data_IF_366169240151
#
_entry.id   IF_366169240151
#
_cell.length_a   1.000
_cell.length_b   1.000
_cell.length_c   1.000
_cell.angle_alpha   90.00
_cell.angle_beta   90.00
_cell.angle_gamma   90.00
#
_symmetry.space_group_name_H-M   'P 1'
#
loop_
_entity.id
_entity.type
_entity.pdbx_description
1 polymer ?
#
# COMPACT_ATOMS: atom_id res chain seq x y z
N UNK A 1 -3.42 -39.73 8.41
CA UNK A 1 -4.73 -38.99 8.82
C UNK A 1 -4.55 -37.69 9.57
N UNK A 2 -3.94 -37.99 11.01
CA UNK A 2 -3.67 -36.94 11.63
C UNK A 2 -3.01 -35.79 10.93
N UNK A 3 -2.20 -35.57 10.77
CA UNK A 3 -1.71 -34.11 9.75
C UNK A 3 -2.43 -34.12 8.48
N UNK A 4 -3.72 -34.57 8.51
CA UNK A 4 -4.55 -34.10 7.61
C UNK A 4 -5.50 -33.45 7.95
N UNK A 5 -5.91 -34.11 8.93
CA UNK A 5 -7.13 -33.57 9.85
C UNK A 5 -6.55 -32.36 10.60
N UNK A 6 -5.64 -32.14 11.26
CA UNK A 6 -4.86 -30.71 11.74
C UNK A 6 -4.68 -29.77 11.15
N UNK A 7 -4.58 -30.08 9.57
CA UNK A 7 -4.40 -29.04 8.41
C UNK A 7 -6.45 -28.40 8.13
N UNK A 8 -7.12 -29.74 7.91
CA UNK A 8 -8.83 -28.86 8.17
C UNK A 8 -9.02 -27.94 9.57
N UNK A 9 -8.68 -28.40 10.69
CA UNK A 9 -8.78 -27.62 11.74
C UNK A 9 -8.10 -26.28 12.49
N UNK A 10 -7.50 -25.80 11.30
CA UNK A 10 -6.51 -24.62 10.88
C UNK A 10 -7.52 -23.20 10.94
N UNK A 11 -8.06 -22.81 12.03
CA UNK A 11 -8.45 -21.63 11.84
C UNK A 11 -8.00 -20.71 10.65
N UNK A 12 -8.91 -20.28 9.92
CA UNK A 12 -9.15 -19.38 8.73
C UNK A 12 -7.79 -18.20 9.22
N UNK A 13 -8.56 -17.59 10.41
CA UNK A 13 -8.10 -16.16 10.89
C UNK A 13 -7.10 -16.10 12.22
N UNK A 14 -5.98 -16.11 11.66
CA UNK A 14 -4.99 -16.05 12.53
C UNK A 14 -4.84 -14.55 13.63
N UNK A 15 -5.34 -13.45 12.82
CA UNK A 15 -5.18 -11.70 13.01
C UNK A 15 -6.51 -11.44 12.93
N UNK A 16 -6.78 -10.48 14.19
CA UNK A 16 -8.03 -9.50 13.98
C UNK A 16 -7.70 -8.37 12.89
N UNK A 17 -8.52 -7.81 12.00
CA UNK A 17 -9.25 -6.90 11.84
C UNK A 17 -8.43 -5.60 12.05
N UNK A 18 -8.39 -5.23 13.38
CA UNK A 18 -7.68 -4.43 13.97
C UNK A 18 -5.88 -4.67 14.53
N UNK A 19 -5.74 -5.65 14.27
CA UNK A 19 -4.12 -5.87 14.57
C UNK A 19 -3.23 -5.68 13.09
N UNK A 20 -4.01 -5.81 12.22
CA UNK A 20 -4.01 -6.06 10.49
C UNK A 20 -3.26 -4.39 10.72
N UNK A 21 -4.54 -3.48 10.93
CA UNK A 21 -4.58 -1.70 11.06
C UNK A 21 -3.34 -1.63 11.49
N UNK A 22 -3.03 -1.54 13.16
CA UNK A 22 -2.15 -1.21 13.51
C UNK A 22 -0.23 -1.81 13.06
N UNK A 23 -0.72 -3.27 12.80
CA UNK A 23 1.18 -3.54 12.26
C UNK A 23 1.10 -2.78 10.72
N UNK A 24 -0.14 -2.58 9.87
CA UNK A 24 0.08 -1.60 8.34
C UNK A 24 0.80 -0.30 8.90
N UNK A 25 0.05 0.48 9.73
CA UNK A 25 0.15 1.60 10.35
C UNK A 25 1.73 1.93 10.87
N UNK A 26 2.21 1.02 11.55
CA UNK A 26 3.62 0.75 12.51
C UNK A 26 4.89 0.44 11.00
N UNK A 27 4.17 0.00 10.16
CA UNK A 27 5.19 -0.75 9.14
C UNK A 27 5.71 0.55 7.96
N UNK A 28 4.24 1.21 8.17
CA UNK A 28 4.21 2.38 6.95
C UNK A 28 5.34 3.28 7.39
N UNK A 29 4.96 3.68 9.11
CA UNK A 29 5.87 4.52 9.62
C UNK A 29 7.09 4.35 10.28
N UNK A 30 7.62 3.25 10.61
CA UNK A 30 8.85 3.28 10.43
C UNK A 30 10.06 3.04 9.48
N UNK A 31 8.96 3.19 7.87
CA UNK A 31 9.68 2.90 6.91
C UNK A 31 10.37 4.74 5.95
N UNK A 32 9.33 5.59 6.72
CA UNK A 32 9.88 6.90 7.04
C UNK A 32 11.35 6.89 7.21
N UNK A 33 11.75 6.27 8.25
CA UNK A 33 13.51 6.37 8.64
C UNK A 33 14.25 5.62 7.64
N UNK A 34 13.82 4.57 7.28
CA UNK A 34 14.01 3.84 5.79
C UNK A 34 14.68 4.89 4.52
N UNK A 35 13.68 5.42 4.48
CA UNK A 35 13.82 6.34 3.53
C UNK A 35 14.35 7.54 3.55
N UNK A 36 15.16 8.05 4.79
CA UNK A 36 15.76 9.14 5.16
C UNK A 36 14.89 10.30 5.46
N UNK A 37 13.83 9.75 5.79
CA UNK A 37 12.54 10.92 6.39
C UNK A 37 13.44 11.16 8.04
N UNK A 38 12.80 12.46 8.10
CA UNK A 38 12.80 13.36 9.64
C UNK A 38 12.00 12.90 10.68
N UNK A 39 12.17 12.99 11.99
CA UNK A 39 11.29 13.02 12.89
C UNK A 39 9.83 13.44 12.74
N UNK A 40 10.04 15.17 12.21
CA UNK A 40 8.82 15.42 11.30
C UNK A 40 8.27 14.86 10.27
N UNK A 41 8.42 14.62 9.89
CA UNK A 41 7.66 13.37 8.68
C UNK A 41 7.17 12.21 8.98
N UNK A 42 8.03 11.97 10.50
CA UNK A 42 7.08 10.96 10.99
C UNK A 42 5.91 11.41 11.50
N UNK A 43 5.72 12.69 12.44
CA UNK A 43 4.86 13.19 12.89
C UNK A 43 3.55 13.53 11.46
N UNK A 44 4.00 14.19 10.52
CA UNK A 44 3.07 14.44 9.28
C UNK A 44 2.60 12.91 8.81
N UNK A 45 3.06 11.75 8.91
CA UNK A 45 2.87 10.48 8.15
C UNK A 45 1.37 9.57 8.70
N UNK A 46 1.41 9.87 10.31
CA UNK A 46 0.37 9.55 11.23
C UNK A 46 -0.58 9.56 10.80
N UNK A 47 -1.52 10.70 10.32
CA UNK A 47 -2.54 10.92 9.59
C UNK A 47 -2.52 10.60 8.13
N UNK A 48 -2.03 9.98 7.86
CA UNK A 48 -2.16 9.47 6.06
C UNK A 48 -1.88 8.08 6.27
N UNK A 49 -0.79 7.57 7.10
CA UNK A 49 -1.10 5.98 7.57
C UNK A 49 -2.39 5.16 7.78
N UNK A 50 -2.60 6.32 8.85
CA UNK A 50 -4.23 6.31 9.40
C UNK A 50 -5.20 6.09 8.27
N UNK A 51 -5.11 6.71 7.28
CA UNK A 51 -6.37 6.82 6.18
C UNK A 51 -6.30 5.78 5.27
N UNK A 52 -4.91 5.84 4.67
CA UNK A 52 -4.05 4.60 4.11
C UNK A 52 -4.72 3.14 4.65
N UNK A 53 -4.89 3.09 6.23
CA UNK A 53 -5.21 1.36 6.58
C UNK A 53 -6.84 1.35 6.60
N UNK A 54 -7.92 2.71 6.80
CA UNK A 54 -8.79 3.00 6.44
C UNK A 54 -9.53 2.78 5.24
N UNK A 55 -8.69 2.68 4.58
CA UNK A 55 -9.04 2.89 2.97
C UNK A 55 -9.15 1.62 2.29
N UNK A 56 -8.18 0.80 2.91
CA UNK A 56 -7.81 -0.75 2.56
C UNK A 56 -8.78 -1.64 3.52
N UNK A 57 -9.20 -1.14 4.89
CA UNK A 57 -10.13 -1.89 5.27
C UNK A 57 -11.76 -2.08 4.80
N UNK A 58 -11.82 -0.80 4.60
CA UNK A 58 -12.38 -1.27 3.62
C UNK A 58 -12.83 -1.02 2.18
N UNK A 59 -11.58 -1.16 1.26
CA UNK A 59 -12.00 -1.37 0.03
C UNK A 59 -12.30 -3.42 0.14
N UNK A 60 -11.69 -4.16 1.41
CA UNK A 60 -11.71 -5.49 1.34
C UNK A 60 -13.76 -5.59 1.67
N UNK A 61 -14.08 -4.79 2.54
CA UNK A 61 -15.56 -5.16 3.00
C UNK A 61 -16.62 -5.07 1.60
N UNK A 62 -15.89 -4.06 0.79
CA UNK A 62 -16.79 -3.86 -0.45
C UNK A 62 -16.68 -4.52 -1.38
N UNK A 63 -15.66 -5.95 -1.65
CA UNK A 63 -15.24 -6.82 -2.28
C UNK A 63 -14.62 -5.90 -3.77
N UNK A 64 -14.06 -4.68 -3.68
CA UNK A 64 -13.71 -4.03 -5.08
C UNK A 64 -12.08 -4.65 -5.17
N UNK A 65 -11.96 -4.51 -6.58
CA UNK A 65 -10.63 -5.44 -7.59
C UNK A 65 -9.70 -4.86 -6.55
N UNK A 66 -8.20 -5.24 -6.20
CA UNK A 66 -6.97 -5.03 -5.89
C UNK A 66 -6.10 -4.02 -6.60
N UNK A 67 -6.54 -4.05 -7.74
CA UNK A 67 -5.33 -2.76 -8.24
C UNK A 67 -6.71 -1.25 -7.96
N UNK A 68 -7.76 -1.32 -8.59
CA UNK A 68 -8.88 -0.54 -7.94
C UNK A 68 -8.51 0.35 -6.82
N UNK A 69 -8.65 -1.00 -5.41
CA UNK A 69 -8.34 -0.59 -4.15
C UNK A 69 -6.49 0.73 -4.36
N UNK A 70 -5.67 -0.09 -4.61
CA UNK A 70 -4.27 0.55 -4.70
C UNK A 70 -4.06 2.10 -5.84
N UNK A 71 -5.42 2.46 -6.90
CA UNK A 71 -5.46 3.06 -7.29
C UNK A 71 -6.17 4.75 -6.62
N UNK A 72 -7.03 4.14 -5.52
CA UNK A 72 -7.85 4.90 -4.87
C UNK A 72 -6.90 4.99 -3.31
N UNK A 73 -5.86 4.38 -2.94
CA UNK A 73 -5.22 4.71 -2.11
C UNK A 73 -4.38 5.52 -1.95
N UNK A 74 -3.36 5.46 -3.48
CA UNK A 74 -2.25 5.87 -3.93
C UNK A 74 -2.61 7.47 -4.20
N UNK A 75 -3.95 7.56 -4.90
CA UNK A 75 -4.60 8.83 -4.63
C UNK A 75 -4.66 9.43 -3.48
N UNK A 76 -5.65 8.83 -2.52
CA UNK A 76 -5.46 9.85 -1.44
C UNK A 76 -4.58 10.18 -0.57
N UNK A 77 -3.35 9.09 -0.84
CA UNK A 77 -1.79 9.46 -0.08
C UNK A 77 -1.65 10.94 -0.84
N UNK A 78 -1.45 10.87 -1.91
CA UNK A 78 -0.62 11.99 -2.60
C UNK A 78 -1.50 13.25 -2.34
N UNK A 79 -2.85 13.23 -2.15
CA UNK A 79 -3.56 14.35 -1.73
C UNK A 79 -3.35 14.91 -0.43
N UNK A 80 -3.56 13.71 0.47
CA UNK A 80 -3.38 14.17 1.95
C UNK A 80 -1.78 14.54 2.39
N UNK A 81 -0.63 14.18 1.40
CA UNK A 81 0.43 14.59 1.42
C UNK A 81 0.65 15.95 1.20
N UNK A 82 -0.09 16.46 -0.05
CA UNK A 82 -0.21 17.49 -0.26
C UNK A 82 -0.52 18.47 0.77
N UNK A 83 -1.78 18.60 1.53
CA UNK A 83 -2.71 19.27 1.88
C UNK A 83 -1.37 19.61 2.95
N UNK A 84 -1.07 18.19 3.84
CA UNK A 84 -0.42 18.00 5.33
C UNK A 84 0.81 19.18 5.02
N UNK A 85 1.24 19.30 3.75
CA UNK A 85 2.74 19.86 3.08
C UNK A 85 2.39 21.84 3.33
N UNK A 86 0.78 21.90 3.05
CA UNK A 86 0.82 23.56 3.35
C UNK A 86 0.61 23.64 4.72
N UNK A 87 -0.47 22.82 5.24
CA UNK A 87 -1.05 23.01 6.80
C UNK A 87 0.20 23.22 7.69
N UNK A 88 1.53 22.47 7.73
CA UNK A 88 2.28 21.52 8.76
C UNK A 88 3.64 22.84 8.31
N UNK A 89 3.89 23.97 9.38
CA UNK A 89 4.56 25.15 9.24
C UNK A 89 6.47 24.26 9.51
N UNK A 90 6.64 23.26 9.86
CA UNK A 90 7.62 22.45 10.11
C UNK A 90 8.03 21.55 8.29
N UNK A 91 10.15 21.41 8.73
CA UNK A 91 10.35 20.83 7.28
C UNK A 91 9.26 19.64 7.19
N UNK A 92 8.76 19.36 6.10
CA UNK A 92 8.44 17.62 5.41
C UNK A 92 8.81 17.66 3.98
N UNK A 93 9.27 16.40 3.77
CA UNK A 93 9.65 15.72 2.71
C UNK A 93 8.05 15.15 1.84
N UNK A 94 7.27 15.45 1.16
CA UNK A 94 6.32 14.98 0.48
C UNK A 94 6.49 13.53 0.01
N UNK A 95 8.35 13.91 -0.84
CA UNK A 95 8.32 12.65 -1.84
C UNK A 95 8.28 11.44 -0.38
N UNK A 96 8.96 11.49 0.62
CA UNK A 96 9.19 10.79 1.49
C UNK A 96 8.46 9.84 1.91
N UNK A 97 7.29 11.18 1.93
CA UNK A 97 5.79 10.73 2.97
C UNK A 97 5.36 9.55 2.03
N UNK A 98 4.93 10.13 0.76
CA UNK A 98 4.24 9.06 -0.61
C UNK A 98 4.86 8.08 -0.56
N UNK A 99 6.53 7.74 -0.86
CA UNK A 99 7.01 6.75 -0.87
C UNK A 99 7.37 5.37 -0.09
N UNK A 100 6.70 5.96 1.46
CA UNK A 100 6.74 5.25 2.58
C UNK A 100 5.57 4.86 2.76
N UNK A 101 4.16 5.64 2.34
CA UNK A 101 2.75 4.95 2.51
C UNK A 101 2.25 4.06 1.47
N UNK A 102 3.27 4.12 -0.03
CA UNK A 102 2.34 2.95 -1.05
C UNK A 102 3.74 1.67 -0.90
N UNK A 103 4.20 1.77 -0.05
CA UNK A 103 5.07 0.31 0.21
C UNK A 103 4.13 -0.92 0.03
N UNK A 104 3.20 -0.54 1.14
CA UNK A 104 2.41 -2.38 1.13
C UNK A 104 1.59 -2.37 0.00
N UNK A 105 1.13 -1.62 -0.55
CA UNK A 105 0.16 -1.25 -1.76
C UNK A 105 1.48 -1.78 -2.78
N UNK A 106 2.59 -1.92 -2.98
CA UNK A 106 3.44 -2.16 -4.54
C UNK A 106 3.41 -3.95 -4.60
N UNK A 107 3.23 -4.62 -6.12
CA UNK A 107 2.74 -5.87 -5.97
C UNK A 107 4.14 -6.99 -5.98
N UNK A 108 4.74 -6.66 -5.01
CA UNK A 108 5.98 -7.46 -5.06
C UNK A 108 6.12 -8.81 -4.48
N UNK A 109 5.00 -9.50 -3.75
CA UNK A 109 4.52 -11.17 -3.66
C UNK A 109 4.26 -11.33 -4.99
N UNK A 110 3.36 -10.92 -5.82
CA UNK A 110 2.60 -11.42 -6.73
C UNK A 110 3.78 -10.90 -7.83
N UNK A 111 4.72 -10.34 -7.86
CA UNK A 111 5.93 -10.27 -9.05
C UNK A 111 6.81 -11.29 -8.75
N UNK A 112 7.58 -11.35 -7.61
CA UNK A 112 8.38 -12.48 -6.95
C UNK A 112 7.79 -13.96 -7.79
N UNK A 113 6.11 -14.21 -7.15
CA UNK A 113 5.78 -15.33 -7.65
C UNK A 113 5.38 -15.61 -9.00
N UNK A 114 5.37 -14.51 -9.87
CA UNK A 114 5.10 -14.67 -11.47
C UNK A 114 6.36 -15.37 -12.06
N UNK A 115 7.92 -14.58 -11.43
CA UNK A 115 9.17 -14.89 -11.75
C UNK A 115 9.67 -16.51 -11.03
N UNK A 116 8.99 -16.63 -10.18
CA UNK A 116 9.43 -17.76 -9.93
C UNK A 116 8.64 -19.35 -10.38
N UNK A 117 7.34 -19.26 -10.93
CA UNK A 117 6.51 -19.80 -11.74
C UNK A 117 7.19 -20.03 -13.06
N UNK A 118 7.94 -18.92 -14.07
CA UNK A 118 8.25 -19.06 -14.94
C UNK A 118 9.50 -19.76 -15.13
N UNK A 119 10.35 -19.67 -13.73
CA UNK A 119 11.80 -20.51 -13.89
C UNK A 119 10.60 -22.08 -13.76
N UNK A 120 9.57 -22.46 -12.69
CA UNK A 120 9.06 -23.52 -12.36
C UNK A 120 8.70 -24.43 -13.81
N UNK A 121 8.97 -23.77 -15.37
CA UNK A 121 8.05 -23.98 -16.70
C UNK A 121 6.93 -23.57 -16.34
N UNK A 122 5.82 -22.81 -15.23
CA UNK A 122 4.78 -22.70 -15.55
C UNK A 122 4.76 -21.36 -15.94
N UNK A 123 4.67 -21.28 -17.72
CA UNK A 123 4.94 -19.83 -18.06
C UNK A 123 3.36 -19.06 -18.25
N UNK A 124 2.31 -20.09 -17.91
CA UNK A 124 1.06 -19.31 -18.58
C UNK A 124 0.80 -18.44 -16.94
N UNK A 125 0.72 -19.24 -16.20
CA UNK A 125 1.08 -18.66 -14.37
C UNK A 125 1.89 -17.45 -14.24
N UNK A 126 3.78 -17.82 -14.72
CA UNK A 126 4.09 -16.81 -14.85
C UNK A 126 4.01 -15.63 -15.40
N UNK A 127 3.57 -15.90 -16.73
CA UNK A 127 3.22 -14.44 -17.48
C UNK A 127 1.65 -13.44 -17.05
N UNK A 128 1.18 -14.37 -16.87
CA UNK A 128 -0.21 -13.74 -15.96
C UNK A 128 0.09 -13.03 -14.90
N UNK A 129 0.70 -13.55 -13.69
CA UNK A 129 1.13 -12.83 -12.43
C UNK A 129 1.88 -11.97 -12.61
N UNK A 130 3.27 -11.61 -13.51
CA UNK A 130 3.71 -10.48 -13.95
C UNK A 130 2.54 -9.34 -14.28
N UNK A 131 2.21 -9.59 -15.43
CA UNK A 131 1.40 -9.01 -15.96
C UNK A 131 0.00 -8.11 -15.07
N UNK A 132 -0.42 -8.49 -13.97
CA UNK A 132 -0.82 -8.07 -12.71
C UNK A 132 -0.07 -7.33 -11.87
N UNK A 133 0.75 -7.50 -11.85
CA UNK A 133 2.38 -7.11 -11.02
C UNK A 133 1.82 -5.75 -12.00
N UNK A 134 2.09 -5.51 -13.46
CA UNK A 134 2.44 -4.50 -14.01
C UNK A 134 1.18 -3.40 -13.89
N UNK A 135 -0.34 -3.83 -14.14
CA UNK A 135 -1.51 -3.60 -13.82
C UNK A 135 -1.77 -2.60 -12.70
N UNK A 136 -1.30 -3.42 -11.44
CA UNK A 136 -1.21 -2.88 -10.13
C UNK A 136 -0.48 -1.47 -10.09
N UNK A 137 1.18 -1.86 -10.68
CA UNK A 137 1.94 -0.53 -10.55
C UNK A 137 1.18 0.82 -11.73
N UNK A 138 0.78 0.46 -12.46
CA UNK A 138 0.02 1.15 -13.70
C UNK A 138 -0.96 2.00 -12.74
N UNK A 139 -2.01 1.30 -12.24
CA UNK A 139 -3.14 2.13 -11.42
C UNK A 139 -2.41 2.92 -10.37
N UNK A 140 -1.53 2.44 -9.66
CA UNK A 140 -0.77 3.06 -8.41
C UNK A 140 -0.22 4.70 -8.52
N UNK A 141 0.70 4.10 -10.08
CA UNK A 141 1.37 5.59 -10.73
C UNK A 141 0.35 6.73 -11.40
N UNK A 142 -0.96 6.15 -11.47
CA UNK A 142 -2.11 6.23 -12.15
C UNK A 142 -2.75 7.27 -10.77
N UNK A 143 -2.97 6.88 -9.48
CA UNK A 143 -3.72 7.58 -8.26
C UNK A 143 -2.54 8.31 -8.08
N UNK A 144 -1.27 8.66 -7.89
CA UNK A 144 -0.40 8.96 -7.26
C UNK A 144 -0.50 10.78 -8.25
N UNK A 145 -0.01 10.38 -9.58
CA UNK A 145 0.21 11.34 -10.29
C UNK A 145 -1.26 11.79 -10.49
N UNK A 146 -2.37 11.60 -10.59
CA UNK A 146 -3.96 11.92 -10.28
C UNK A 146 -3.79 13.17 -8.97
N UNK A 147 -3.28 12.12 -7.89
CA UNK A 147 -3.49 13.17 -6.74
C UNK A 147 -2.53 14.07 -6.34
N UNK A 148 -1.28 14.21 -7.01
CA UNK A 148 -0.47 15.74 -7.16
C UNK A 148 -1.35 16.10 -7.82
N UNK A 149 -1.36 16.23 -8.99
CA UNK A 149 -2.13 17.21 -9.76
C UNK A 149 -3.60 18.03 -8.91
N UNK A 150 -4.41 17.18 -8.66
CA UNK A 150 -5.44 17.60 -7.56
C UNK A 150 -4.83 18.20 -6.46
N UNK A 151 -3.99 17.79 -6.11
CA UNK A 151 -3.10 18.23 -4.41
C UNK A 151 -2.56 19.85 -4.93
N UNK A 152 -1.91 19.81 -6.26
CA UNK A 152 -1.21 20.87 -6.63
C UNK A 152 -2.33 22.71 -7.08
N UNK A 153 -3.83 22.21 -7.67
CA UNK A 153 -4.74 22.51 -7.78
C UNK A 153 -5.27 23.28 -6.39
N UNK A 154 -5.13 22.39 -5.37
CA UNK A 154 -6.02 22.81 -4.19
C UNK A 154 -4.96 23.73 -3.23
N UNK A 155 -3.81 23.86 -3.43
CA UNK A 155 -2.63 24.10 -2.73
C UNK A 155 -2.70 25.86 -3.80
N UNK A 156 -3.02 25.94 -4.81
CA UNK A 156 -2.79 27.22 -5.51
C UNK A 156 -3.60 27.98 -5.21
#
# INVERSE_FOLDING_TARGET
QEAYDALQNIDEIQYSGRQKSFALIGFIQLFIFLMGGTFYDFLAMLPVSATVSFVLHTAVKWKIRPFIQNLVSSFVIAVMTAILSELLTFPIQPDTIIISAIMPLLPGTVLTNGIRDTFRGDYMSGAAKILEAFVIAIFIAIGIGAGLVVGGEVIR
#
